data_IF_346330176789
#
_entry.id   IF_346330176789
#
_cell.length_a   1.000
_cell.length_b   1.000
_cell.length_c   1.000
_cell.angle_alpha   90.00
_cell.angle_beta   90.00
_cell.angle_gamma   90.00
#
_symmetry.space_group_name_H-M   'P 1'
#
loop_
_entity.id
_entity.type
_entity.pdbx_description
1 polymer ?
#
# COMPACT_ATOMS: atom_id res chain seq x y z
N UNK A 1 14.33 11.58 -1.85
CA UNK A 1 14.65 12.29 -0.96
C UNK A 1 13.87 13.51 -0.58
N UNK A 2 13.47 14.79 -1.95
CA UNK A 2 12.97 15.33 -1.95
C UNK A 2 11.36 15.28 -1.92
N UNK A 3 10.92 13.95 -2.15
CA UNK A 3 9.88 13.92 -2.05
C UNK A 3 9.57 13.74 -1.19
N UNK A 4 10.07 12.62 -0.21
CA UNK A 4 10.09 12.42 1.28
C UNK A 4 10.01 13.74 2.16
N UNK A 5 10.82 14.87 1.90
CA UNK A 5 11.05 16.02 2.23
C UNK A 5 9.21 17.12 1.94
N UNK A 6 9.01 16.71 0.70
CA UNK A 6 7.56 17.43 0.38
C UNK A 6 6.54 17.16 1.07
N UNK A 7 6.22 15.69 1.35
CA UNK A 7 5.66 14.88 2.14
C UNK A 7 5.46 15.54 3.70
N UNK A 8 6.75 15.31 4.61
CA UNK A 8 6.75 16.04 5.56
C UNK A 8 6.69 17.51 5.63
N UNK A 9 6.74 18.26 4.25
CA UNK A 9 6.70 19.27 5.03
C UNK A 9 4.77 19.71 4.81
N UNK A 10 3.93 18.63 3.98
CA UNK A 10 2.80 19.39 3.87
C UNK A 10 1.72 18.44 4.61
N UNK A 11 2.21 17.06 4.90
CA UNK A 11 1.40 16.36 5.76
C UNK A 11 1.63 15.84 7.23
N UNK A 12 3.37 16.46 7.39
CA UNK A 12 4.27 15.70 9.05
C UNK A 12 5.23 14.81 9.05
N UNK A 13 5.28 14.76 10.13
CA UNK A 13 6.49 13.70 9.93
C UNK A 13 5.99 11.93 9.36
N UNK A 14 6.74 11.76 8.40
CA UNK A 14 6.49 10.33 7.94
C UNK A 14 7.62 9.23 9.31
N UNK A 15 6.43 8.68 10.04
CA UNK A 15 7.25 7.71 10.60
C UNK A 15 7.88 6.15 10.24
N UNK A 16 7.18 5.23 9.19
CA UNK A 16 7.87 4.77 8.30
C UNK A 16 7.26 5.01 7.02
N UNK A 17 8.49 4.23 6.33
CA UNK A 17 7.88 3.91 4.78
C UNK A 17 7.96 2.18 4.52
N UNK A 18 7.29 1.39 3.62
CA UNK A 18 7.15 0.22 3.73
C UNK A 18 7.36 -0.22 2.14
N UNK A 19 8.29 -0.87 1.77
CA UNK A 19 8.60 -0.95 0.67
C UNK A 19 8.85 -2.76 -0.07
N UNK A 20 8.47 -2.82 -1.36
CA UNK A 20 8.40 -4.70 -1.51
C UNK A 20 9.32 -5.15 -1.10
N UNK A 21 9.31 -6.03 -0.39
CA UNK A 21 10.60 -6.53 0.63
C UNK A 21 11.37 -7.55 -0.90
N UNK A 22 10.94 -7.98 -2.01
CA UNK A 22 11.82 -8.46 -3.15
C UNK A 22 12.63 -7.68 -3.79
N UNK A 23 12.85 -6.24 -3.25
CA UNK A 23 13.86 -5.22 -3.90
C UNK A 23 14.89 -5.02 -2.93
N UNK A 24 15.59 -5.57 -2.10
CA UNK A 24 16.08 -5.51 -1.11
C UNK A 24 17.46 -4.60 -1.66
N UNK A 25 17.83 -4.92 -2.82
CA UNK A 25 19.00 -3.67 -3.33
C UNK A 25 18.36 -2.28 -2.58
N UNK A 26 17.25 -2.11 -4.00
CA UNK A 26 16.62 -0.81 -3.84
C UNK A 26 16.51 -0.45 -1.97
N UNK A 27 15.72 -1.29 -1.60
CA UNK A 27 15.27 -0.55 -0.12
C UNK A 27 17.00 -0.59 0.50
N UNK A 28 17.94 -1.15 0.32
CA UNK A 28 19.66 -0.61 0.54
C UNK A 28 19.54 0.88 0.22
N UNK A 29 19.60 0.97 -0.88
CA UNK A 29 19.72 2.69 -1.54
C UNK A 29 19.32 3.39 -1.27
N UNK A 30 17.88 3.08 -0.93
CA UNK A 30 16.79 4.09 -0.57
C UNK A 30 17.04 4.19 0.99
N UNK A 31 17.68 3.54 2.15
CA UNK A 31 18.04 3.59 3.51
C UNK A 31 18.96 4.84 3.48
N UNK A 32 20.18 4.19 2.38
CA UNK A 32 21.16 5.48 2.47
C UNK A 32 21.47 6.92 2.39
N UNK A 33 20.27 6.90 1.43
CA UNK A 33 19.55 8.33 0.16
C UNK A 33 19.00 9.08 1.32
N UNK A 34 18.25 8.25 1.48
CA UNK A 34 17.07 9.31 2.97
C UNK A 34 17.40 9.15 4.47
N UNK A 35 18.81 8.67 5.00
CA UNK A 35 19.31 8.46 6.00
C UNK A 35 19.56 10.44 6.87
N UNK A 36 19.68 11.30 5.89
CA UNK A 36 19.67 12.68 6.53
C UNK A 36 18.31 13.10 6.77
N UNK A 37 17.28 12.35 6.85
CA UNK A 37 15.82 13.21 6.98
C UNK A 37 15.59 11.80 8.18
N UNK A 38 16.65 11.15 9.07
CA UNK A 38 15.99 10.10 10.09
C UNK A 38 14.86 9.31 9.60
N UNK A 39 14.32 8.65 8.75
CA UNK A 39 13.20 7.60 8.25
C UNK A 39 13.37 6.54 7.85
N UNK A 40 12.89 5.68 8.68
CA UNK A 40 12.54 3.99 8.70
C UNK A 40 12.29 3.59 7.42
N UNK A 41 13.07 2.81 7.07
CA UNK A 41 12.38 1.88 5.40
C UNK A 41 12.58 0.12 5.96
N UNK A 42 10.77 -0.12 5.84
CA UNK A 42 10.87 -1.20 6.53
C UNK A 42 10.70 -2.62 5.51
N UNK A 43 10.78 -3.47 5.65
CA UNK A 43 10.00 -4.35 4.32
C UNK A 43 8.52 -4.63 4.92
N UNK A 44 7.91 -4.84 3.11
CA UNK A 44 6.70 -5.22 3.32
C UNK A 44 6.33 -6.35 3.96
N UNK A 45 5.33 -6.55 4.54
CA UNK A 45 4.86 -8.06 5.12
C UNK A 45 4.44 -8.99 4.09
N UNK A 46 4.19 -8.92 3.24
CA UNK A 46 3.41 -9.28 1.73
C UNK A 46 2.15 -10.35 2.68
N UNK A 47 1.75 -9.87 3.24
CA UNK A 47 0.28 -10.71 3.25
C UNK A 47 -0.50 -11.33 2.18
N UNK A 48 -1.57 -12.38 2.37
CA UNK A 48 -2.22 -12.65 1.19
C UNK A 48 -2.96 -11.21 0.54
N UNK A 49 -3.25 -11.51 -0.41
CA UNK A 49 -3.33 -10.58 -0.98
C UNK A 49 -5.32 -10.30 -1.11
N UNK A 50 -6.00 -11.52 -0.81
CA UNK A 50 -7.28 -11.88 -0.40
C UNK A 50 -7.05 -10.78 1.00
N UNK A 51 -6.63 -11.30 2.44
CA UNK A 51 -6.40 -10.66 2.99
C UNK A 51 -6.62 -8.86 3.05
N UNK A 52 -5.80 -8.01 2.65
CA UNK A 52 -5.64 -7.22 2.27
C UNK A 52 -7.12 -6.69 1.86
N UNK A 53 -7.53 -6.96 0.59
CA UNK A 53 -8.72 -7.11 -0.33
C UNK A 53 -9.52 -6.72 1.09
N UNK A 54 -9.44 -8.33 1.18
CA UNK A 54 -11.08 -7.96 2.75
C UNK A 54 -10.59 -6.82 3.83
N UNK A 55 -9.57 -6.53 3.81
CA UNK A 55 -9.19 -5.46 5.36
C UNK A 55 -9.81 -3.87 4.41
N UNK A 56 -9.60 -4.40 2.81
CA UNK A 56 -10.11 -2.48 2.42
C UNK A 56 -11.17 -2.36 2.20
N UNK A 57 -12.10 -3.69 2.09
CA UNK A 57 -13.48 -3.72 1.75
C UNK A 57 -14.25 -3.49 3.46
N UNK A 58 -13.56 -4.17 3.91
CA UNK A 58 -14.39 -3.74 5.42
C UNK A 58 -14.09 -2.31 5.76
N UNK A 59 -13.09 -1.51 5.51
CA UNK A 59 -12.93 -0.56 5.98
C UNK A 59 -13.57 0.58 5.15
N UNK A 60 -13.91 0.62 3.86
CA UNK A 60 -14.84 1.15 2.96
C UNK A 60 -15.77 1.12 3.61
N UNK A 61 -16.55 0.32 3.58
CA UNK A 61 -18.29 -0.69 3.60
C UNK A 61 -18.38 0.42 5.31
N UNK A 62 -17.39 0.50 6.43
CA UNK A 62 -17.45 1.11 7.57
C UNK A 62 -17.31 2.13 7.58
N UNK A 63 -16.92 3.12 6.45
CA UNK A 63 -16.59 4.57 6.38
C UNK A 63 -15.69 4.99 7.19
N UNK A 64 -14.47 3.73 7.16
CA UNK A 64 -13.58 4.18 7.82
C UNK A 64 -12.19 4.59 7.39
N UNK A 65 -12.54 4.48 5.79
CA UNK A 65 -11.79 4.83 4.72
C UNK A 65 -12.03 5.91 4.06
N UNK A 66 -11.03 6.86 3.74
CA UNK A 66 -11.93 8.35 2.36
C UNK A 66 -10.57 8.59 1.98
N UNK A 67 -10.65 8.88 0.81
CA UNK A 67 -9.31 9.40 0.07
C UNK A 67 -9.99 10.51 -0.49
N UNK A 68 -8.96 11.57 0.02
CA UNK A 68 -8.57 13.29 -0.61
C UNK A 68 -8.65 13.13 -1.81
N UNK A 69 -9.09 14.08 -2.62
CA UNK A 69 -9.36 14.66 -4.16
C UNK A 69 -8.43 14.52 -4.90
N UNK A 70 -7.16 14.84 -4.24
CA UNK A 70 -5.83 14.80 -5.03
C UNK A 70 -5.43 13.18 -5.29
N UNK A 71 -5.59 12.04 -4.65
CA UNK A 71 -5.14 10.88 -4.33
C UNK A 71 -6.08 10.54 -5.97
N UNK A 72 -5.78 10.64 -6.84
CA UNK A 72 -6.20 10.42 -8.91
C UNK A 72 -5.94 9.27 -8.97
N UNK A 73 -4.59 8.56 -9.03
CA UNK A 73 -4.26 7.61 -9.32
C UNK A 73 -4.75 6.20 -8.13
N UNK A 74 -4.76 6.38 -7.14
CA UNK A 74 -5.02 5.41 -5.92
C UNK A 74 -6.47 5.41 -6.30
N UNK A 75 -7.60 6.48 -6.92
CA UNK A 75 -8.77 6.17 -7.05
C UNK A 75 -8.94 5.25 -8.31
N UNK A 76 -8.44 5.81 -9.57
CA UNK A 76 -8.15 5.12 -10.82
C UNK A 76 -7.51 3.36 -10.59
N UNK A 77 -6.99 3.47 -9.90
CA UNK A 77 -6.22 2.12 -9.91
C UNK A 77 -7.60 1.41 -8.61
N UNK A 78 -8.55 1.78 -7.81
CA UNK A 78 -9.60 0.95 -6.83
C UNK A 78 -10.54 0.67 -7.90
N UNK A 79 -11.14 1.72 -9.27
CA UNK A 79 -11.90 1.32 -9.94
C UNK A 79 -11.64 0.28 -10.86
N UNK A 80 -9.82 0.25 -11.34
CA UNK A 80 -9.84 -0.69 -12.51
C UNK A 80 -9.11 -2.42 -11.93
N UNK A 81 -9.62 -2.13 -10.68
CA UNK A 81 -8.79 -3.64 -9.62
C UNK A 81 -10.00 -4.78 -10.34
N UNK A 82 -9.39 -5.73 -11.12
CA UNK A 82 -10.04 -6.99 -11.21
C UNK A 82 -9.39 -8.35 -10.78
N UNK A 83 -9.93 -8.69 -10.52
CA UNK A 83 -9.63 -10.43 -10.43
C UNK A 83 -8.90 -11.24 -11.43
N UNK A 84 -8.23 -12.46 -11.41
CA UNK A 84 -7.71 -13.62 -12.18
C UNK A 84 -8.98 -13.89 -11.94
N UNK A 85 -9.93 -14.42 -12.63
CA UNK A 85 -10.92 -15.88 -12.74
C UNK A 85 -10.49 -16.77 -13.44
N UNK A 86 -9.10 -16.80 -14.18
CA UNK A 86 -9.00 -18.06 -14.49
C UNK A 86 -8.23 -18.92 -13.52
N UNK A 87 -7.66 -18.42 -12.34
CA UNK A 87 -7.26 -19.02 -10.85
C UNK A 87 -8.28 -19.69 -10.29
N UNK A 88 -8.90 -20.76 -10.16
CA UNK A 88 -9.85 -21.57 -9.84
C UNK A 88 -9.78 -21.37 -8.09
N UNK A 89 -10.58 -21.02 -7.13
CA UNK A 89 -10.57 -20.96 -5.95
C UNK A 89 -9.66 -20.12 -5.18
N UNK A 90 -8.79 -19.07 -5.69
CA UNK A 90 -8.07 -18.04 -5.51
C UNK A 90 -8.38 -16.77 -6.09
N UNK A 91 -8.71 -15.89 -5.07
CA UNK A 91 -9.01 -14.45 -5.17
C UNK A 91 -7.48 -13.97 -5.59
N UNK A 92 -7.03 -13.78 -6.98
CA UNK A 92 -5.85 -13.19 -7.42
C UNK A 92 -6.03 -11.77 -8.25
N UNK A 93 -6.17 -10.86 -8.15
CA UNK A 93 -5.92 -9.64 -8.61
C UNK A 93 -5.42 -10.03 -10.49
N UNK A 94 -5.65 -9.52 -11.69
CA UNK A 94 -5.66 -9.92 -12.86
C UNK A 94 -4.49 -8.37 -12.88
N UNK A 95 -3.39 -9.29 -13.56
CA UNK A 95 -2.04 -8.74 -13.93
C UNK A 95 -2.06 -8.56 -15.22
N UNK A 96 -2.59 -8.07 -15.99
CA UNK A 96 -2.13 -8.08 -17.39
C UNK A 96 -2.40 -6.63 -18.27
N UNK A 97 -1.82 -5.57 -17.13
CA UNK A 97 -1.41 -3.98 -18.15
C UNK A 97 -2.98 -3.10 -17.80
N UNK A 98 -4.13 -3.96 -17.56
CA UNK A 98 -5.20 -3.49 -17.38
C UNK A 98 -5.55 -2.64 -16.09
N UNK A 99 -5.04 -3.23 -15.11
CA UNK A 99 -5.04 -2.99 -13.45
C UNK A 99 -3.46 -2.34 -13.09
N UNK A 100 -4.07 -1.27 -12.27
CA UNK A 100 -2.78 -1.00 -11.71
C UNK A 100 -2.39 -1.33 -9.91
N UNK A 101 -2.29 -2.88 -10.23
CA UNK A 101 -1.27 -3.58 -8.89
C UNK A 101 -0.74 -3.01 -8.64
N UNK A 102 0.96 -2.47 -8.91
CA UNK A 102 1.65 -1.41 -8.30
C UNK A 102 0.81 -0.43 -7.42
N UNK A 103 0.08 0.03 -7.73
CA UNK A 103 0.03 1.38 -6.76
C UNK A 103 -1.07 0.80 -5.42
N UNK A 104 -1.82 -0.19 -6.01
CA UNK A 104 -2.40 -0.94 -4.78
C UNK A 104 -1.87 -1.97 -4.07
N UNK A 105 -0.78 -2.35 -4.31
CA UNK A 105 0.48 -3.19 -3.31
C UNK A 105 1.08 -2.21 -2.65
N UNK A 106 1.36 -0.71 -3.27
CA UNK A 106 1.78 0.11 -2.71
C UNK A 106 0.82 0.83 -1.19
N UNK A 107 -0.24 0.83 -1.96
CA UNK A 107 -0.90 0.92 -1.01
C UNK A 107 -1.58 0.68 0.24
N UNK A 108 -1.92 -0.84 0.40
CA UNK A 108 -1.79 -2.05 1.13
C UNK A 108 -0.62 -2.42 1.76
N UNK A 109 0.39 -2.16 1.37
CA UNK A 109 1.89 -2.26 2.45
C UNK A 109 1.74 -1.12 2.94
N UNK A 110 1.02 -0.07 2.84
CA UNK A 110 0.92 1.12 3.94
C UNK A 110 0.21 0.49 5.27
N UNK A 111 -0.56 0.21 5.09
CA UNK A 111 -1.13 -0.90 6.17
C UNK A 111 -1.54 -2.02 6.80
N UNK A 112 -1.03 -3.23 5.44
CA UNK A 112 -1.63 -4.47 6.01
C UNK A 112 -0.66 -4.86 7.63
N UNK A 113 0.18 -4.19 7.94
CA UNK A 113 1.04 -4.49 9.18
C UNK A 113 -0.15 -4.14 10.50
N UNK A 114 -1.07 -3.32 10.21
CA UNK A 114 -2.16 -2.88 11.26
C UNK A 114 -3.36 -3.48 11.15
N UNK A 115 -3.65 -4.40 9.83
CA UNK A 115 -5.15 -5.07 9.55
C UNK A 115 -5.46 -5.80 10.93
N UNK A 116 -4.81 -6.46 11.91
CA UNK A 116 -5.60 -7.30 12.80
C UNK A 116 -6.25 -5.82 14.02
N UNK A 117 -5.60 -4.98 14.17
CA UNK A 117 -6.38 -4.07 14.89
C UNK A 117 -7.50 -3.14 14.02
N UNK A 118 -6.99 -2.79 12.49
CA UNK A 118 -8.03 -2.10 11.98
C UNK A 118 -9.63 -3.02 11.65
N UNK A 119 -9.68 -3.98 11.64
CA UNK A 119 -10.75 -4.62 11.15
C UNK A 119 -11.55 -5.46 12.50
N UNK A 120 -10.77 -5.32 14.15
CA UNK A 120 -10.87 -5.74 14.98
C UNK A 120 -12.53 -5.82 15.62
N UNK A 121 -12.98 -6.94 15.94
CA UNK A 121 -14.57 -7.03 16.38
C UNK A 121 -14.67 -6.50 17.57
N UNK A 122 -14.82 -5.75 18.20
CA UNK A 122 -15.53 -5.17 19.46
C UNK A 122 -16.48 -6.09 20.22
#
# INVERSE_FOLDING_TARGET
>A
YEFCEDIQRDFGRIEDIYADSAEQTLISGLREYIKPLDLTVKNSMKRPIIDRIRATTMLMGGERFLLTSECETLREAFQGAVYDDKVVGEDIRLDNGTSDIDTLDAFEYSFERYIPRLIRRD
#
